data_IF_409036996758
#
_entry.id   IF_409036996758
#
_cell.length_a   1.000
_cell.length_b   1.000
_cell.length_c   1.000
_cell.angle_alpha   90.00
_cell.angle_beta   90.00
_cell.angle_gamma   90.00
#
_symmetry.space_group_name_H-M   'P 1'
#
loop_
_entity.id
_entity.type
_entity.pdbx_description
1 polymer ?
#
# COMPACT_ATOMS: atom_id res chain seq x y z
N UNK A 1 -37.07 10.82 14.76
CA UNK A 1 -36.23 10.22 15.68
C UNK A 1 -35.11 9.39 15.27
N UNK A 2 -34.73 9.76 13.46
CA UNK A 2 -33.40 9.45 12.99
C UNK A 2 -32.28 9.89 13.31
N UNK A 3 -32.42 11.40 13.99
CA UNK A 3 -30.55 11.34 13.95
C UNK A 3 -29.96 10.93 14.68
N UNK A 4 -30.62 10.06 16.28
CA UNK A 4 -29.60 9.29 17.20
C UNK A 4 -28.50 8.17 17.08
N UNK A 5 -29.72 7.14 15.66
CA UNK A 5 -28.82 6.37 15.11
C UNK A 5 -27.45 6.59 14.50
N UNK A 6 -27.62 7.99 13.61
CA UNK A 6 -26.67 8.31 12.80
C UNK A 6 -25.18 8.85 13.82
N UNK A 7 -25.96 9.56 14.50
CA UNK A 7 -24.68 10.27 15.31
C UNK A 7 -24.28 9.06 16.33
N UNK A 8 -24.64 7.68 16.54
CA UNK A 8 -24.13 6.69 17.35
C UNK A 8 -23.15 5.95 16.48
N UNK A 9 -23.72 5.90 15.16
CA UNK A 9 -22.70 5.24 13.57
C UNK A 9 -21.30 5.89 13.24
N UNK A 10 -21.79 7.40 13.33
CA UNK A 10 -20.69 8.30 13.31
C UNK A 10 -19.72 7.77 13.98
N UNK A 11 -20.23 7.85 15.38
CA UNK A 11 -18.84 8.13 16.35
C UNK A 11 -18.42 6.51 16.81
N UNK A 12 -19.27 5.44 16.48
CA UNK A 12 -18.33 4.24 16.52
C UNK A 12 -17.46 4.51 15.20
N UNK A 13 -17.99 4.45 14.07
CA UNK A 13 -17.01 4.57 12.67
C UNK A 13 -15.48 5.64 13.09
N UNK A 14 -15.40 6.72 13.75
CA UNK A 14 -14.45 7.71 14.36
C UNK A 14 -13.57 7.10 14.92
N UNK A 15 -14.42 6.08 16.47
CA UNK A 15 -13.44 5.66 17.00
C UNK A 15 -12.81 4.43 16.43
N UNK A 16 -13.50 3.35 15.74
CA UNK A 16 -12.39 2.59 14.93
C UNK A 16 -11.69 3.26 14.04
N UNK A 17 -12.05 4.01 13.53
CA UNK A 17 -10.59 4.50 12.61
C UNK A 17 -9.63 5.28 13.43
N UNK A 18 -9.70 6.07 14.67
CA UNK A 18 -8.62 6.27 15.28
C UNK A 18 -8.03 5.36 16.24
N UNK A 19 -8.45 4.30 16.87
CA UNK A 19 -8.27 3.14 17.23
C UNK A 19 -7.16 2.24 16.17
N UNK A 20 -7.42 2.39 15.25
CA UNK A 20 -7.04 1.58 13.94
C UNK A 20 -5.53 2.23 13.78
N UNK A 21 -5.94 3.82 13.61
CA UNK A 21 -4.65 4.52 13.13
C UNK A 21 -3.39 4.54 14.17
N UNK A 22 -3.53 4.60 15.74
CA UNK A 22 -3.04 4.02 16.69
C UNK A 22 -2.40 2.57 17.14
N UNK A 23 -2.79 1.85 16.87
CA UNK A 23 -2.47 0.71 16.32
C UNK A 23 -1.42 1.13 15.36
N UNK A 24 -1.77 0.51 14.07
CA UNK A 24 -0.85 1.19 12.05
C UNK A 24 0.28 1.91 12.95
N UNK A 25 -0.07 2.94 13.89
CA UNK A 25 1.40 3.92 14.45
C UNK A 25 2.24 2.97 15.57
N UNK A 26 1.90 2.30 16.17
CA UNK A 26 2.63 1.44 17.33
C UNK A 26 3.29 0.37 16.37
N UNK A 27 2.52 -0.38 15.29
CA UNK A 27 3.12 -1.68 14.86
C UNK A 27 4.27 -1.13 14.10
N UNK A 28 4.13 0.18 13.02
CA UNK A 28 4.88 0.53 12.27
C UNK A 28 6.26 1.08 13.14
N UNK A 29 6.09 1.56 13.97
CA UNK A 29 7.75 1.49 15.15
C UNK A 29 8.18 0.43 15.22
N UNK A 30 7.55 -0.56 15.72
CA UNK A 30 7.82 -2.04 16.56
C UNK A 30 8.83 -2.09 15.06
N UNK A 31 8.21 -2.33 13.70
CA UNK A 31 8.52 -2.99 12.27
C UNK A 31 9.86 -2.42 12.28
N UNK A 32 9.68 -1.10 12.15
CA UNK A 32 10.86 0.13 11.61
C UNK A 32 12.07 -0.11 12.78
N UNK A 33 12.21 -0.61 13.61
CA UNK A 33 12.84 -1.02 14.31
C UNK A 33 13.59 -2.26 14.48
N UNK A 34 12.56 -3.26 14.46
CA UNK A 34 13.29 -4.28 13.85
C UNK A 34 13.75 -5.10 12.42
N UNK A 35 13.47 -4.00 11.55
CA UNK A 35 14.35 -4.51 10.20
C UNK A 35 15.46 -3.23 10.00
N UNK A 36 15.58 -2.59 11.09
CA UNK A 36 16.69 -1.83 11.20
C UNK A 36 17.72 -2.57 12.04
N UNK A 37 17.23 -3.13 12.80
CA UNK A 37 18.04 -4.57 13.48
C UNK A 37 18.37 -5.61 12.46
N UNK A 38 17.51 -6.32 11.95
CA UNK A 38 17.74 -7.08 11.07
C UNK A 38 18.70 -6.67 9.75
N UNK A 39 18.36 -5.28 8.57
CA UNK A 39 19.33 -5.42 7.90
C UNK A 39 20.35 -4.62 8.28
N UNK A 40 20.69 -4.17 10.06
CA UNK A 40 21.80 -3.03 10.10
C UNK A 40 22.20 -1.70 9.10
N UNK A 41 22.48 -0.99 9.53
CA UNK A 41 22.81 0.37 9.77
C UNK A 41 22.62 0.48 7.71
N UNK A 42 23.49 0.27 7.32
CA UNK A 42 23.76 0.19 5.32
C UNK A 42 22.95 -0.06 4.98
N UNK A 43 21.86 -1.09 4.21
CA UNK A 43 21.07 -2.07 4.16
C UNK A 43 19.81 -1.17 4.44
N UNK A 44 19.23 -1.10 5.64
CA UNK A 44 18.25 0.26 6.13
C UNK A 44 18.33 1.29 5.49
N UNK A 45 19.56 1.81 5.28
CA UNK A 45 20.23 3.46 4.54
C UNK A 45 19.96 3.02 3.28
N UNK A 46 20.08 1.82 2.63
CA UNK A 46 19.64 1.66 1.04
C UNK A 46 18.05 1.42 0.97
N UNK A 47 17.53 0.79 2.19
CA UNK A 47 16.21 1.18 1.95
C UNK A 47 15.32 1.80 1.70
N UNK A 48 15.79 3.16 2.49
CA UNK A 48 15.11 4.42 2.85
C UNK A 48 15.27 5.10 2.13
N UNK A 49 16.79 5.44 1.31
CA UNK A 49 17.22 5.77 -0.25
C UNK A 49 16.35 5.47 -0.73
N UNK A 50 16.36 3.96 -1.70
CA UNK A 50 15.42 3.72 -2.76
C UNK A 50 14.05 4.14 -2.52
N UNK A 51 13.27 3.63 -1.18
CA UNK A 51 12.04 3.95 -0.65
C UNK A 51 11.23 5.50 -1.06
N UNK A 52 12.77 6.48 -0.85
CA UNK A 52 12.24 7.59 -0.68
C UNK A 52 11.91 8.33 -2.04
N UNK A 53 12.46 8.04 -3.28
CA UNK A 53 12.51 7.43 -4.64
C UNK A 53 11.11 6.99 -5.03
N UNK A 54 10.54 6.01 -4.31
CA UNK A 54 9.16 5.10 -4.87
C UNK A 54 8.26 6.11 -3.59
N UNK A 55 8.40 6.73 -2.55
CA UNK A 55 7.17 7.54 -2.03
C UNK A 55 6.80 8.55 -2.83
N UNK A 56 8.19 9.56 -3.55
CA UNK A 56 7.19 10.47 -4.59
C UNK A 56 6.26 10.15 -5.74
N UNK A 57 6.34 8.77 -5.73
CA UNK A 57 5.24 8.63 -6.77
C UNK A 57 3.75 8.22 -6.27
N UNK A 58 3.98 7.60 -4.70
CA UNK A 58 2.99 7.50 -3.40
C UNK A 58 2.20 8.85 -3.69
N UNK A 59 2.46 9.92 -3.44
CA UNK A 59 2.10 11.13 -2.97
C UNK A 59 0.75 11.30 -4.22
N UNK A 60 0.85 10.61 -5.69
CA UNK A 60 -0.43 11.14 -6.75
C UNK A 60 -1.00 10.27 -6.43
N UNK A 61 -1.00 8.98 -5.63
CA UNK A 61 -1.86 8.15 -5.73
C UNK A 61 -3.07 8.66 -4.10
N UNK A 62 -2.94 9.52 -3.37
CA UNK A 62 -3.67 10.22 -2.29
C UNK A 62 -5.36 11.14 -3.02
N UNK A 63 -4.80 12.02 -3.63
CA UNK A 63 -5.94 12.70 -4.37
C UNK A 63 -7.08 11.46 -5.65
N UNK A 64 -6.29 10.75 -6.11
CA UNK A 64 -6.64 10.16 -6.76
C UNK A 64 -7.62 9.07 -6.23
N UNK A 65 -7.43 8.50 -4.91
CA UNK A 65 -7.87 7.77 -3.87
C UNK A 65 -9.02 8.62 -3.37
N UNK A 66 -9.10 9.45 -3.45
CA UNK A 66 -10.18 10.18 -2.85
C UNK A 66 -10.99 10.62 -3.39
N UNK A 67 -10.73 11.05 -4.95
CA UNK A 67 -11.49 11.18 -5.80
C UNK A 67 -11.98 9.76 -6.71
N UNK A 68 -11.46 8.77 -6.60
CA UNK A 68 -12.06 7.62 -6.37
C UNK A 68 -13.45 7.45 -5.43
N UNK A 69 -13.45 7.45 -4.06
CA UNK A 69 -14.45 7.51 -2.91
C UNK A 69 -15.50 8.61 -3.72
N UNK A 70 -14.84 9.59 -4.20
CA UNK A 70 -16.53 10.41 -4.32
C UNK A 70 -16.93 10.25 -5.71
N UNK A 71 -16.68 9.92 -6.67
CA UNK A 71 -17.32 9.17 -7.73
C UNK A 71 -18.27 7.86 -7.23
N UNK A 72 -17.43 7.17 -6.85
CA UNK A 72 -18.52 6.11 -6.19
C UNK A 72 -19.38 6.35 -4.98
N UNK A 73 -19.13 7.33 -4.36
CA UNK A 73 -20.39 7.57 -3.56
C UNK A 73 -21.56 8.43 -4.35
N UNK A 74 -20.95 9.32 -4.90
CA UNK A 74 -21.78 9.72 -6.25
C UNK A 74 -22.61 8.46 -6.92
N UNK A 75 -22.55 7.39 -7.42
CA UNK A 75 -22.73 6.85 -8.24
C UNK A 75 -23.77 5.65 -7.13
N UNK A 76 -23.60 5.34 -6.34
CA UNK A 76 -24.37 5.03 -4.83
C UNK A 76 -25.18 5.82 -4.61
N UNK A 77 -25.60 7.07 -3.97
CA UNK A 77 -26.09 8.11 -3.65
C UNK A 77 -27.45 8.31 -4.94
N UNK A 78 -27.37 7.54 -5.19
CA UNK A 78 -28.46 7.76 -6.79
C UNK A 78 -28.80 6.71 -7.06
N UNK A 79 -28.74 5.73 -6.55
CA UNK A 79 -28.49 3.85 -6.59
C UNK A 79 -28.46 3.27 -8.13
N UNK A 80 -27.40 3.80 -9.10
CA UNK A 80 -26.89 3.55 -10.19
C UNK A 80 -25.75 2.56 -10.31
N UNK A 81 -26.22 0.92 -9.79
CA UNK A 81 -25.26 0.65 -9.89
C UNK A 81 -24.26 -0.05 -11.58
N UNK A 82 -25.49 0.12 -12.42
CA UNK A 82 -24.79 0.01 -14.06
C UNK A 82 -23.66 1.23 -14.17
N UNK A 83 -23.89 2.83 -13.41
CA UNK A 83 -23.16 4.02 -13.52
C UNK A 83 -21.86 3.32 -12.67
N UNK A 84 -22.03 2.82 -11.14
CA UNK A 84 -21.14 2.23 -10.46
C UNK A 84 -20.08 1.40 -11.22
N UNK A 85 -20.60 0.60 -11.71
CA UNK A 85 -20.06 -0.62 -12.77
C UNK A 85 -19.06 -0.22 -13.54
N UNK A 86 -19.47 0.75 -14.42
CA UNK A 86 -18.63 1.49 -15.58
C UNK A 86 -17.40 2.38 -15.20
N UNK A 87 -18.14 3.31 -13.80
CA UNK A 87 -16.98 4.49 -13.18
C UNK A 87 -15.55 2.99 -12.83
N UNK A 88 -15.89 2.03 -12.02
CA UNK A 88 -15.35 1.61 -11.09
C UNK A 88 -14.21 0.91 -12.24
N UNK A 89 -14.69 0.30 -13.58
CA UNK A 89 -13.94 -0.04 -14.87
C UNK A 89 -13.05 0.79 -15.61
N UNK A 90 -13.85 2.22 -15.32
CA UNK A 90 -13.05 3.56 -15.99
C UNK A 90 -12.06 3.50 -15.39
N UNK A 91 -12.07 3.77 -13.70
CA UNK A 91 -11.09 3.80 -12.98
C UNK A 91 -9.89 3.13 -12.72
N UNK A 92 -10.20 1.62 -12.87
CA UNK A 92 -9.52 0.44 -12.81
C UNK A 92 -8.59 0.76 -14.05
N UNK A 93 -9.19 0.95 -15.31
CA UNK A 93 -8.42 1.61 -16.55
C UNK A 93 -7.30 2.70 -16.16
N UNK A 94 -7.58 3.85 -15.62
CA UNK A 94 -7.43 5.14 -15.64
C UNK A 94 -5.77 4.06 -14.10
N UNK A 95 -5.90 3.35 -13.52
CA UNK A 95 -4.90 2.98 -12.71
C UNK A 95 -3.80 2.11 -13.55
N UNK A 96 -4.24 1.35 -14.17
CA UNK A 96 -3.39 0.15 -15.40
C UNK A 96 -2.46 1.51 -16.15
N UNK A 97 -3.23 2.71 -16.64
CA UNK A 97 -2.62 3.38 -17.57
C UNK A 97 -1.31 4.04 -16.68
N UNK A 98 -1.80 4.83 -15.73
CA UNK A 98 -0.85 5.55 -14.56
C UNK A 98 -0.07 4.55 -13.89
N UNK A 99 0.05 3.00 -13.50
CA UNK A 99 1.33 1.97 -13.50
C UNK A 99 1.89 1.89 -14.09
N UNK A 100 1.58 1.52 -15.72
CA UNK A 100 2.85 1.71 -16.28
C UNK A 100 2.95 2.93 -17.05
N UNK A 101 3.06 4.18 -17.08
CA UNK A 101 4.06 5.31 -16.84
C UNK A 101 4.58 5.54 -15.81
N UNK A 102 4.35 5.00 -14.16
CA UNK A 102 5.38 5.33 -13.21
C UNK A 102 6.05 4.24 -13.12
N UNK A 103 5.91 2.94 -13.93
CA UNK A 103 7.02 2.23 -14.03
C UNK A 103 7.66 2.23 -14.65
N UNK A 104 7.42 3.03 -16.28
CA UNK A 104 8.55 3.26 -17.40
C UNK A 104 9.32 4.33 -16.90
N UNK A 105 8.95 5.17 -16.05
CA UNK A 105 9.73 5.87 -14.93
C UNK A 105 10.65 6.31 -14.48
N UNK A 106 10.27 5.37 -13.60
CA UNK A 106 10.79 4.68 -12.22
C UNK A 106 12.46 3.13 -13.07
N UNK A 107 11.53 2.72 -14.23
CA UNK A 107 13.19 1.90 -14.93
C UNK A 107 14.23 3.20 -15.27
N UNK A 108 13.03 4.51 -15.88
CA UNK A 108 14.23 5.01 -16.95
C UNK A 108 14.67 6.06 -15.68
N UNK A 109 14.09 6.48 -15.28
CA UNK A 109 14.58 7.69 -14.28
C UNK A 109 14.77 7.59 -13.13
N UNK A 110 14.38 6.78 -12.21
CA UNK A 110 14.51 5.80 -11.03
C UNK A 110 16.11 5.26 -11.02
N UNK A 111 16.21 3.97 -12.03
CA UNK A 111 17.35 3.36 -12.67
C UNK A 111 18.67 4.66 -12.46
N UNK A 112 18.33 5.41 -13.27
CA UNK A 112 19.49 6.30 -13.84
C UNK A 112 19.86 7.24 -12.66
N UNK A 113 18.57 7.76 -11.15
CA UNK A 113 19.26 8.22 -10.13
C UNK A 113 20.33 7.39 -9.21
N UNK A 114 19.91 6.17 -9.28
CA UNK A 114 20.28 5.20 -8.46
C UNK A 114 21.79 5.02 -8.98
N UNK A 115 21.95 4.86 -10.58
CA UNK A 115 23.16 4.83 -11.05
C UNK A 115 24.27 5.87 -10.61
N UNK A 116 24.00 7.31 -10.42
CA UNK A 116 24.70 7.84 -10.84
C UNK A 116 24.71 9.20 -10.06
N UNK A 117 23.83 9.03 -9.05
CA UNK A 117 23.31 10.51 -7.72
C UNK A 117 23.19 9.02 -6.94
N UNK A 118 23.12 8.10 -6.32
CA UNK A 118 23.22 7.58 -5.14
C UNK A 118 24.38 7.03 -5.12
N UNK A 119 25.41 7.47 -3.40
CA UNK A 119 26.43 6.58 -3.02
C UNK A 119 26.48 5.54 -2.16
N UNK A 120 26.27 4.65 -3.04
CA UNK A 120 25.94 2.79 -2.64
C UNK A 120 27.59 2.43 -2.47
N UNK A 121 27.67 1.18 -1.52
CA UNK A 121 28.71 0.98 -1.37
C UNK A 121 28.76 -0.18 -2.45
N UNK A 122 29.83 -0.28 -3.32
CA UNK A 122 30.11 -1.29 -4.55
C UNK A 122 29.73 -2.66 -4.25
N UNK A 123 30.20 -3.03 -3.02
CA UNK A 123 29.25 -4.78 -2.34
C UNK A 123 28.12 -4.98 -2.60
N UNK A 124 27.33 -3.56 -2.42
CA UNK A 124 26.16 -3.59 -2.13
C UNK A 124 25.28 -3.30 -3.39
N UNK A 125 25.49 -2.56 -4.71
CA UNK A 125 25.45 -2.52 -5.83
C UNK A 125 24.09 -3.73 -6.23
N UNK A 126 24.52 -4.77 -6.15
CA UNK A 126 23.77 -6.22 -6.86
C UNK A 126 22.35 -6.34 -6.09
N UNK A 127 22.57 -6.40 -4.47
CA UNK A 127 21.18 -6.07 -3.98
C UNK A 127 20.32 -4.89 -3.88
N UNK A 128 20.89 -3.68 -3.84
CA UNK A 128 20.34 -2.78 -3.79
C UNK A 128 19.36 -2.60 -5.17
N UNK A 129 19.90 -2.68 -6.50
CA UNK A 129 19.32 -3.63 -7.83
C UNK A 129 18.07 -4.08 -7.52
N UNK A 130 17.76 -5.01 -6.79
CA UNK A 130 17.37 -6.18 -6.73
C UNK A 130 16.04 -6.17 -6.37
N UNK A 131 16.46 -5.14 -4.65
CA UNK A 131 15.55 -4.60 -4.02
C UNK A 131 14.94 -3.13 -4.56
N UNK A 132 15.86 -2.56 -5.40
CA UNK A 132 14.77 -1.78 -6.27
C UNK A 132 13.41 -2.27 -7.03
N UNK A 133 14.14 -3.35 -7.89
CA UNK A 133 12.72 -3.93 -8.48
C UNK A 133 11.41 -4.52 -7.95
N UNK A 134 11.55 -5.35 -6.89
CA UNK A 134 11.19 -5.54 -5.77
C UNK A 134 10.13 -4.49 -5.35
N UNK A 135 10.50 -3.19 -5.24
CA UNK A 135 9.96 -2.44 -4.39
C UNK A 135 9.44 -1.07 -5.93
N UNK A 136 9.37 -1.23 -6.70
CA UNK A 136 8.64 -0.62 -8.29
C UNK A 136 7.45 -1.80 -8.06
N UNK A 137 7.85 -3.48 -8.26
CA UNK A 137 6.41 -4.33 -8.16
C UNK A 137 5.70 -4.03 -7.26
N UNK A 138 6.16 -3.76 -6.23
CA UNK A 138 5.45 -3.89 -4.60
C UNK A 138 4.50 -2.16 -4.43
N UNK A 139 4.78 -1.42 -5.48
CA UNK A 139 4.08 0.15 -5.64
C UNK A 139 3.37 -0.60 -6.54
N UNK A 140 3.49 -1.04 -7.70
CA UNK A 140 2.29 -1.35 -9.24
C UNK A 140 1.38 -1.92 -8.33
N UNK A 141 2.29 -3.08 -7.77
CA UNK A 141 0.76 -3.63 -7.12
C UNK A 141 -0.15 -3.33 -5.68
N UNK A 142 0.57 -2.27 -4.88
CA UNK A 142 -0.35 -1.80 -3.86
C UNK A 142 -1.31 -0.67 -4.31
N UNK A 143 -1.21 -0.11 -6.13
CA UNK A 143 -2.03 0.81 -6.81
C UNK A 143 -3.23 0.17 -7.43
N UNK A 144 -3.34 -1.34 -7.37
CA UNK A 144 -4.16 -2.08 -7.46
C UNK A 144 -5.24 -2.52 -6.57
N UNK A 145 -4.85 -2.29 -5.46
CA UNK A 145 -5.39 -2.12 -4.22
C UNK A 145 -6.58 -0.99 -3.90
N UNK A 146 -6.29 0.22 -4.29
CA UNK A 146 -6.65 1.40 -4.41
C UNK A 146 -8.14 1.76 -4.53
N UNK A 147 -8.64 1.48 -5.95
CA UNK A 147 -10.31 1.54 -6.74
C UNK A 147 -10.66 0.59 -5.51
N UNK A 148 -10.34 -0.82 -5.05
CA UNK A 148 -11.32 -2.11 -4.40
C UNK A 148 -10.93 -1.27 -2.75
N UNK A 149 -9.92 -1.03 -2.14
CA UNK A 149 -10.31 0.34 -0.80
C UNK A 149 -11.14 1.21 -0.91
N UNK A 150 -11.15 2.12 -1.82
CA UNK A 150 -11.84 3.75 -2.16
C UNK A 150 -13.19 2.67 -2.22
N UNK A 151 -13.61 1.57 -3.16
CA UNK A 151 -15.08 1.26 -2.94
C UNK A 151 -15.41 0.84 -1.55
N UNK A 152 -15.17 -0.31 -0.62
CA UNK A 152 -15.30 -0.22 0.57
C UNK A 152 -15.81 1.08 1.51
N UNK A 153 -14.66 2.18 1.26
CA UNK A 153 -15.06 3.21 2.12
C UNK A 153 -16.44 3.67 1.44
N UNK A 154 -16.89 3.95 0.33
CA UNK A 154 -17.50 4.63 -0.49
C UNK A 154 -19.15 3.94 0.25
N UNK A 155 -18.68 2.51 0.88
CA UNK A 155 -20.09 1.86 1.20
C UNK A 155 -20.23 1.83 2.62
N UNK A 156 -19.45 3.07 2.87
CA UNK A 156 -19.14 3.22 4.35
C UNK A 156 -18.75 2.18 5.55
N UNK A 157 -18.10 1.51 4.95
CA UNK A 157 -17.93 0.16 5.99
C UNK A 157 -16.77 -0.12 6.29
N UNK A 158 -16.42 0.83 7.08
CA UNK A 158 -15.48 1.14 8.28
C UNK A 158 -14.55 0.49 9.01
N UNK A 159 -15.64 -1.03 9.66
CA UNK A 159 -14.89 -1.72 10.00
C UNK A 159 -14.26 -2.93 9.02
N UNK A 160 -14.39 -3.16 7.83
CA UNK A 160 -13.58 -4.27 7.09
C UNK A 160 -12.48 -3.19 6.41
N UNK A 161 -12.34 -1.97 6.10
CA UNK A 161 -11.06 -1.23 5.70
C UNK A 161 -10.33 -1.08 6.99
N UNK A 162 -10.87 -1.09 8.03
CA UNK A 162 -10.06 -1.10 9.37
C UNK A 162 -9.05 -2.39 9.68
N UNK A 163 -10.19 -3.27 9.17
CA UNK A 163 -9.85 -4.46 9.54
C UNK A 163 -7.98 -5.41 8.79
N UNK A 164 -8.53 -4.58 7.19
CA UNK A 164 -7.83 -5.00 6.14
C UNK A 164 -5.98 -4.13 6.40
N UNK A 165 -6.95 -2.81 6.70
CA UNK A 165 -5.38 -1.97 7.18
C UNK A 165 -4.96 -2.42 8.07
N UNK A 166 -5.10 -2.98 9.20
CA UNK A 166 -4.84 -3.78 10.23
C UNK A 166 -3.84 -5.04 9.70
N UNK A 167 -4.03 -5.70 9.18
CA UNK A 167 -4.22 -7.03 8.54
C UNK A 167 -2.49 -6.26 7.68
N UNK A 168 -2.48 -5.60 6.33
CA UNK A 168 -1.70 -4.95 5.68
C UNK A 168 -0.50 -4.83 6.96
N UNK A 169 -0.61 -3.91 8.45
CA UNK A 169 0.32 -3.34 9.02
C UNK A 169 0.86 -4.73 10.06
N UNK A 170 0.26 -5.56 10.18
CA UNK A 170 0.40 -6.63 10.81
C UNK A 170 1.54 -7.94 9.77
N UNK A 171 0.96 -7.89 8.80
CA UNK A 171 1.87 -8.63 7.66
C UNK A 171 3.11 -8.06 7.46
N UNK A 172 3.75 -6.74 7.63
CA UNK A 172 4.63 -5.64 7.42
C UNK A 172 5.49 -6.54 8.84
N UNK A 173 4.90 -6.36 9.50
CA UNK A 173 5.66 -6.63 10.86
C UNK A 173 6.00 -8.24 11.01
N UNK A 174 5.38 -9.22 10.48
CA UNK A 174 6.09 -10.37 10.32
C UNK A 174 7.04 -10.42 9.24
N UNK A 175 7.13 -9.84 8.08
CA UNK A 175 8.17 -9.14 7.33
C UNK A 175 9.14 -9.09 8.10
N UNK A 176 9.25 -7.86 8.70
CA UNK A 176 10.25 -7.44 9.80
C UNK A 176 10.79 -8.83 10.40
N UNK A 177 10.31 -9.46 10.76
CA UNK A 177 10.33 -10.60 12.03
C UNK A 177 11.05 -11.90 11.26
N UNK A 178 10.74 -12.08 10.16
CA UNK A 178 10.99 -13.33 9.07
C UNK A 178 12.56 -12.82 8.26
N UNK A 179 12.84 -11.51 8.48
CA UNK A 179 14.24 -11.15 8.00
C UNK A 179 14.54 -11.37 9.22
N UNK A 180 14.71 -10.83 10.13
CA UNK A 180 15.69 -10.84 11.35
C UNK A 180 16.11 -12.42 11.90
N UNK A 181 15.30 -13.10 11.74
CA UNK A 181 15.48 -14.84 11.89
C UNK A 181 16.35 -15.81 10.81
N UNK A 182 15.97 -14.82 9.11
CA UNK A 182 16.14 -15.88 8.71
C UNK A 182 17.87 -15.12 7.69
N UNK A 183 18.74 -15.86 7.80
CA UNK A 183 19.84 -15.40 7.97
C UNK A 183 20.67 -15.73 6.68
N UNK A 184 20.03 -17.14 5.88
CA UNK A 184 20.76 -17.72 4.99
C UNK A 184 20.92 -17.12 3.59
N UNK A 185 19.91 -15.69 3.59
CA UNK A 185 20.04 -15.27 2.30
C UNK A 185 20.70 -13.67 2.38
N UNK A 186 20.99 -12.99 1.50
CA UNK A 186 20.87 -11.54 2.04
C UNK A 186 19.64 -11.00 2.08
N UNK A 187 20.16 -10.45 3.36
CA UNK A 187 18.60 -9.71 3.85
C UNK A 187 17.80 -8.80 2.96
N UNK A 188 18.88 -7.95 2.73
CA UNK A 188 17.91 -6.75 1.70
C UNK A 188 17.01 -7.78 0.54
N UNK A 189 17.60 -8.33 -0.06
CA UNK A 189 17.00 -9.03 -0.89
C UNK A 189 15.59 -9.35 -0.27
N UNK A 190 15.87 -10.38 0.51
CA UNK A 190 14.74 -11.63 1.48
C UNK A 190 13.44 -10.17 2.20
N UNK A 191 13.97 -8.75 2.00
CA UNK A 191 13.37 -8.27 2.58
C UNK A 191 12.24 -7.55 1.15
N UNK A 192 13.24 -7.25 -0.19
CA UNK A 192 12.40 -6.79 -0.68
C UNK A 192 11.30 -7.74 -1.32
N UNK A 193 11.54 -9.40 -1.37
CA UNK A 193 10.60 -10.46 -2.07
C UNK A 193 9.51 -10.23 -0.80
N UNK A 194 9.80 -10.71 0.45
CA UNK A 194 8.43 -10.92 1.52
C UNK A 194 7.93 -9.36 1.33
N UNK A 195 8.29 -8.31 1.51
CA UNK A 195 7.87 -7.05 1.27
C UNK A 195 6.48 -7.47 -0.17
N UNK A 196 7.09 -7.83 -1.09
CA UNK A 196 6.42 -7.76 -2.53
C UNK A 196 5.33 -9.00 -2.58
N UNK A 197 5.22 -9.89 -1.61
CA UNK A 197 4.56 -10.87 -1.49
C UNK A 197 3.69 -10.54 -0.33
N UNK A 198 3.76 -10.22 0.58
CA UNK A 198 2.88 -9.34 1.74
C UNK A 198 1.99 -8.16 1.00
N UNK A 199 2.34 -7.42 0.52
CA UNK A 199 1.56 -6.68 -0.79
C UNK A 199 0.82 -7.12 -1.65
N UNK A 200 1.04 -8.42 -1.77
CA UNK A 200 0.98 -9.32 -3.15
C UNK A 200 -0.73 -9.68 -2.28
N UNK A 201 -0.49 -10.24 -1.31
CA UNK A 201 -1.48 -10.64 -0.33
C UNK A 201 -2.71 -9.81 0.31
N UNK A 202 -2.47 -8.14 0.69
CA UNK A 202 -3.15 -7.11 1.06
C UNK A 202 -4.24 -7.02 -0.27
N UNK A 203 -3.64 -6.55 -1.46
CA UNK A 203 -4.19 -6.41 -2.73
C UNK A 203 -4.90 -7.90 -2.83
N UNK A 204 -4.68 -8.80 -2.90
CA UNK A 204 -5.62 -10.21 -3.24
C UNK A 204 -7.23 -10.25 -2.36
N UNK A 205 -6.82 -9.60 -1.03
CA UNK A 205 -7.62 -8.90 0.02
C UNK A 205 -8.83 -8.47 -0.22
N UNK A 206 -8.04 -7.02 -0.98
CA UNK A 206 -9.09 -6.28 -0.93
C UNK A 206 -9.86 -6.34 -2.28
N UNK A 207 -9.37 -6.94 -3.51
CA UNK A 207 -9.84 -7.56 -4.52
C UNK A 207 -11.02 -8.34 -3.98
N UNK A 208 -10.93 -9.64 -3.28
CA UNK A 208 -11.57 -10.68 -2.40
C UNK A 208 -12.92 -9.90 -1.97
N UNK A 209 -12.67 -8.95 -1.14
CA UNK A 209 -13.85 -9.06 0.46
C UNK A 209 -14.71 -7.82 -0.62
N UNK A 210 -13.92 -6.78 -1.62
CA UNK A 210 -14.20 -5.99 -2.69
C UNK A 210 -15.63 -6.70 -3.31
N UNK A 211 -14.97 -7.68 -4.10
CA UNK A 211 -15.62 -8.39 -5.09
C UNK A 211 -16.67 -9.51 -4.68
N UNK A 212 -16.65 -9.70 -3.41
CA UNK A 212 -17.67 -10.67 -3.02
C UNK A 212 -18.82 -10.22 -2.30
N UNK A 213 -18.33 -8.77 -1.45
CA UNK A 213 -19.55 -8.05 -0.51
C UNK A 213 -20.27 -7.21 -1.21
N UNK A 214 -19.64 -6.20 -2.40
CA UNK A 214 -19.82 -5.58 -3.69
C UNK A 214 -20.15 -6.28 -5.00
N UNK A 215 -21.29 -5.92 -5.31
CA UNK A 215 -21.55 -6.59 -7.13
C UNK A 215 -21.32 -5.12 -8.02
#
# INVERSE_FOLDING_TARGET
>A
MSGGNNNLRIAKNTILLYGRMLFCMFVSFFATRIVLQALGVVDYGITCAIGGVVLMFVFVSIPLSSACSRFFSYDLGRNDLKGLEKTFSTILLLYVLMALVVFILLESVGLWYMRNKLVLPPERLYAAKIFFQFTVFTLIVHWFSIPYSALIVSYENMGLFSWLSISEYIMKLIVACMVLFIKSVDGLILYGILWMVAESIYTFLNYYFATRRYP
#
